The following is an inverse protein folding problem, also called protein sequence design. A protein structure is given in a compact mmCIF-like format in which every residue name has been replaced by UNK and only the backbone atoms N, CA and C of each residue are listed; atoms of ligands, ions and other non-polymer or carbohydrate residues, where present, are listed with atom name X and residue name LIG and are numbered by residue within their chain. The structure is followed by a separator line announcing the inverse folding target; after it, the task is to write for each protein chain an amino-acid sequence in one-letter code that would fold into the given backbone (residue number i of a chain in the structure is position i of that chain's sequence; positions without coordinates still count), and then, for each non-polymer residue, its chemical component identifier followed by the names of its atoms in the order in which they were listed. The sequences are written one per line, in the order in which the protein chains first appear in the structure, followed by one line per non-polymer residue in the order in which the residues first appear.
data_IF_876041802566
#
_entry.id   IF_876041802566
#
_cell.length_a   1.000
_cell.length_b   1.000
_cell.length_c   1.000
_cell.angle_alpha   90.00
_cell.angle_beta   90.00
_cell.angle_gamma   90.00
#
_symmetry.space_group_name_H-M   'P 1'
#
loop_
_entity.id
_entity.type
_entity.pdbx_description
1 polymer ?
#
# COMPACT_ATOMS: atom_id res chain seq x y z
N UNK A 1 -34.15 -44.19 44.71
CA UNK A 1 -33.17 -44.60 43.34
C UNK A 1 -33.01 -43.21 42.43
N UNK A 2 -32.65 -42.44 42.36
CA UNK A 2 -33.04 -40.78 41.65
C UNK A 2 -32.35 -41.16 40.52
N UNK A 3 -33.19 -40.79 39.00
CA UNK A 3 -32.77 -40.63 37.56
C UNK A 3 -32.05 -39.26 37.24
N UNK A 4 -30.57 -39.39 37.44
CA UNK A 4 -30.18 -37.67 36.80
C UNK A 4 -30.52 -37.20 36.02
N UNK A 5 -31.98 -36.64 35.63
CA UNK A 5 -32.10 -36.25 34.64
C UNK A 5 -31.45 -34.93 34.17
N UNK A 6 -30.16 -35.16 33.30
CA UNK A 6 -28.96 -34.05 32.79
C UNK A 6 -29.75 -33.49 31.87
N UNK A 7 -30.45 -32.24 31.90
CA UNK A 7 -31.05 -31.30 31.00
C UNK A 7 -29.60 -30.54 30.44
N UNK A 8 -29.03 -30.91 29.13
CA UNK A 8 -28.14 -29.77 29.09
C UNK A 8 -28.74 -29.02 28.51
N UNK A 9 -29.51 -28.00 28.85
CA UNK A 9 -30.16 -26.53 27.99
C UNK A 9 -28.89 -25.93 27.21
N UNK A 10 -28.59 -26.55 26.13
CA UNK A 10 -27.83 -25.55 24.82
C UNK A 10 -28.58 -24.86 24.47
N UNK A 11 -28.27 -23.85 25.27
CA UNK A 11 -29.22 -22.26 24.76
C UNK A 11 -28.40 -22.10 23.58
N UNK A 12 -29.02 -21.96 22.43
CA UNK A 12 -28.40 -21.59 21.02
C UNK A 12 -29.46 -19.73 21.72
N UNK A 13 -28.16 -19.34 21.59
CA UNK A 13 -28.39 -17.98 21.40
C UNK A 13 -28.43 -17.70 19.56
N UNK A 14 -29.95 -17.65 19.28
CA UNK A 14 -29.53 -17.04 18.14
C UNK A 14 -29.53 -15.55 18.41
N UNK A 15 -28.44 -15.15 18.53
CA UNK A 15 -27.93 -13.16 17.93
C UNK A 15 -28.26 -13.47 16.58
N UNK A 16 -29.57 -12.46 16.65
CA UNK A 16 -29.92 -11.88 15.42
C UNK A 16 -28.93 -10.96 14.77
N UNK A 17 -27.78 -11.49 13.89
CA UNK A 17 -27.14 -10.90 13.43
C UNK A 17 -27.71 -10.29 12.42
N UNK A 18 -28.85 -9.54 12.57
CA UNK A 18 -29.17 -7.85 11.72
C UNK A 18 -27.85 -7.59 11.15
N UNK A 19 -27.36 -7.80 9.97
CA UNK A 19 -26.07 -7.40 9.79
C UNK A 19 -25.96 -6.57 9.15
N UNK A 20 -25.63 -5.41 10.28
CA UNK A 20 -25.21 -4.10 9.91
C UNK A 20 -24.26 -3.99 8.95
N UNK A 21 -24.75 -3.48 7.78
CA UNK A 21 -23.59 -3.11 6.69
C UNK A 21 -22.91 -2.32 6.91
N UNK A 22 -21.48 -2.09 6.85
CA UNK A 22 -21.02 -0.96 7.02
C UNK A 22 -20.12 -0.97 5.64
N UNK A 23 -20.34 -0.25 5.10
CA UNK A 23 -19.42 -0.02 3.30
C UNK A 23 -18.85 1.32 3.42
N UNK A 24 -17.76 0.98 2.66
CA UNK A 24 -17.16 2.63 1.93
C UNK A 24 -16.92 2.53 0.61
N UNK A 25 -16.67 3.81 -0.22
CA UNK A 25 -16.13 3.93 -1.55
C UNK A 25 -15.52 5.71 -1.53
N UNK A 26 -15.06 5.38 -2.70
CA UNK A 26 -14.62 6.66 -2.96
C UNK A 26 -14.89 8.18 -3.83
N UNK A 27 -14.97 9.46 -2.85
CA UNK A 27 -16.47 10.09 -3.75
C UNK A 27 -15.41 11.13 -4.37
N UNK A 28 -14.08 11.76 -3.98
CA UNK A 28 -13.25 12.56 -4.57
C UNK A 28 -13.25 12.15 -6.06
N UNK A 29 -14.07 12.74 -7.15
CA UNK A 29 -13.91 12.34 -8.32
C UNK A 29 -13.63 13.65 -9.28
N UNK A 30 -12.88 13.74 -10.72
CA UNK A 30 -11.61 13.34 -10.06
C UNK A 30 -10.28 12.99 -9.36
N UNK A 31 -9.83 12.22 -9.08
CA UNK A 31 -8.64 12.06 -7.95
C UNK A 31 -7.42 12.91 -8.63
N UNK A 32 -6.43 13.56 -8.14
CA UNK A 32 -4.76 14.21 -8.25
C UNK A 32 -4.50 13.61 -7.26
N UNK A 33 -2.87 13.42 -7.87
CA UNK A 33 -1.78 13.32 -7.44
C UNK A 33 -1.52 14.42 -6.77
N UNK A 34 -1.26 14.68 -5.20
CA UNK A 34 -0.88 16.16 -4.59
C UNK A 34 -2.05 16.36 -4.31
N UNK A 35 -3.19 15.75 -4.12
CA UNK A 35 -4.78 16.89 -3.77
C UNK A 35 -5.24 15.83 -2.87
N UNK A 36 -6.36 16.41 -2.24
CA UNK A 36 -7.25 15.12 -1.35
C UNK A 36 -8.07 14.42 -1.72
N UNK A 37 -7.99 13.18 -1.31
CA UNK A 37 -8.77 12.10 -1.58
C UNK A 37 -9.45 11.75 -0.60
N UNK A 38 -10.86 11.30 -0.85
CA UNK A 38 -12.05 11.43 0.34
C UNK A 38 -12.45 9.61 0.33
N UNK A 39 -12.39 9.30 1.37
CA UNK A 39 -13.49 7.86 1.19
C UNK A 39 -14.28 8.10 2.22
N UNK A 40 -15.50 7.79 2.06
CA UNK A 40 -16.99 7.87 2.72
C UNK A 40 -16.81 6.37 3.16
N UNK A 41 -17.68 5.84 4.32
CA UNK A 41 -17.68 5.14 5.15
C UNK A 41 -19.00 5.54 5.86
N UNK A 42 -19.98 4.22 4.94
CA UNK A 42 -21.60 4.46 5.28
C UNK A 42 -22.32 3.33 6.46
N UNK A 43 -22.58 3.92 7.15
CA UNK A 43 -22.96 3.35 8.52
C UNK A 43 -24.59 2.97 8.66
N UNK A 44 -24.91 1.35 9.14
CA UNK A 44 -26.09 1.20 9.17
C UNK A 44 -27.28 1.71 10.05
N UNK A 45 -28.20 2.23 9.87
CA UNK A 45 -29.16 2.44 11.06
C UNK A 45 -29.09 2.05 12.61
N UNK A 46 -28.74 0.86 12.50
CA UNK A 46 -28.65 -0.07 13.44
C UNK A 46 -27.02 -0.22 14.76
N UNK A 47 -25.86 0.28 13.51
CA UNK A 47 -25.01 0.77 14.34
C UNK A 47 -24.46 2.35 15.25
N UNK A 48 -24.30 1.78 16.54
CA UNK A 48 -24.61 3.02 17.52
C UNK A 48 -23.10 3.58 17.00
N UNK A 49 -23.70 5.53 16.77
CA UNK A 49 -22.82 6.11 17.14
C UNK A 49 -21.45 6.57 18.09
N UNK A 50 -21.46 6.05 19.34
CA UNK A 50 -21.51 6.19 20.27
C UNK A 50 -19.75 5.09 20.37
N UNK A 51 -19.80 3.88 19.26
CA UNK A 51 -18.49 2.90 19.47
C UNK A 51 -17.60 3.70 19.05
N UNK A 52 -16.58 2.75 19.31
CA UNK A 52 -14.97 3.44 18.57
C UNK A 52 -15.27 2.74 17.04
N UNK A 53 -14.47 3.94 16.58
CA UNK A 53 -14.79 4.16 15.46
C UNK A 53 -13.56 4.38 14.63
N UNK A 54 -12.97 3.79 13.09
CA UNK A 54 -11.39 3.85 13.29
C UNK A 54 -11.29 2.87 11.11
N UNK A 55 -10.29 3.84 10.81
CA UNK A 55 -9.66 4.06 9.86
C UNK A 55 -8.35 3.18 9.57
N UNK A 56 -7.97 2.34 8.73
CA UNK A 56 -6.88 1.86 8.73
C UNK A 56 -6.57 1.17 7.00
N UNK A 57 -5.23 1.07 7.06
CA UNK A 57 -4.72 1.13 5.93
C UNK A 57 -3.98 -0.19 6.21
N UNK A 58 -3.75 -1.06 4.64
CA UNK A 58 -2.69 -1.83 4.34
C UNK A 58 -3.26 -3.61 5.22
N UNK A 59 -2.29 -4.02 4.69
CA UNK A 59 -2.54 -6.00 5.23
C UNK A 59 -2.86 -5.92 7.11
N UNK A 60 -1.62 -5.39 7.09
CA UNK A 60 -1.17 -5.34 9.03
C UNK A 60 -2.41 -4.04 9.56
N UNK A 61 -3.77 -3.80 8.89
CA UNK A 61 -4.23 -2.37 9.57
C UNK A 61 -3.61 -1.66 9.87
N UNK A 62 -2.52 -0.90 9.69
CA UNK A 62 -1.98 0.22 10.40
C UNK A 62 -3.31 1.29 10.50
N UNK A 63 -3.10 1.76 11.53
CA UNK A 63 -4.35 2.47 12.42
C UNK A 63 -4.25 4.12 11.76
N UNK A 64 -4.45 4.57 11.02
CA UNK A 64 -4.96 6.04 10.22
C UNK A 64 -5.31 6.95 10.96
N UNK A 65 -6.77 6.86 11.69
CA UNK A 65 -7.52 7.46 12.50
C UNK A 65 -8.36 6.64 13.15
N UNK A 66 -8.47 7.21 14.87
CA UNK A 66 -9.12 6.63 15.32
C UNK A 66 -9.96 7.61 16.46
N UNK A 67 -11.70 7.65 16.27
CA UNK A 67 -12.30 8.59 16.73
C UNK A 67 -12.11 10.41 16.90
N UNK A 68 -11.82 9.96 15.41
CA UNK A 68 -11.46 11.82 14.59
C UNK A 68 -9.96 11.90 14.92
N UNK A 69 -9.04 11.33 15.77
CA UNK A 69 -7.91 11.51 15.68
C UNK A 69 -6.79 10.77 14.99
N UNK A 70 -5.69 11.64 14.18
CA UNK A 70 -5.37 10.92 12.94
C UNK A 70 -3.71 10.50 13.92
N UNK A 71 -2.96 9.19 13.02
CA UNK A 71 -1.86 8.81 13.45
C UNK A 71 -0.88 9.47 12.77
N UNK A 72 -1.25 10.24 11.75
CA UNK A 72 -0.23 11.51 11.32
C UNK A 72 -1.24 12.84 10.62
N UNK A 73 -1.63 13.82 11.19
CA UNK A 73 -2.45 14.73 11.66
C UNK A 73 -2.22 14.94 10.13
N UNK A 74 -1.03 15.87 9.84
CA UNK A 74 -1.02 15.88 8.24
C UNK A 74 -1.27 15.70 7.04
N UNK A 75 -1.45 14.13 7.42
CA UNK A 75 -1.49 13.35 5.87
C UNK A 75 -2.88 12.71 6.19
N UNK A 76 -3.45 12.83 7.01
CA UNK A 76 -4.92 11.86 7.37
C UNK A 76 -5.70 12.87 8.12
N UNK A 77 -7.01 12.75 7.95
CA UNK A 77 -8.16 13.25 8.87
C UNK A 77 -9.32 12.28 8.64
N UNK A 78 -10.66 12.75 9.49
CA UNK A 78 -11.73 12.16 9.54
C UNK A 78 -12.73 13.34 10.14
N UNK A 79 -13.98 13.41 9.45
CA UNK A 79 -14.95 13.96 10.06
C UNK A 79 -15.97 12.85 10.23
N UNK A 80 -16.93 13.15 10.94
CA UNK A 80 -18.48 12.48 11.07
C UNK A 80 -19.74 13.23 10.99
N UNK A 81 -20.52 12.97 9.61
CA UNK A 81 -21.93 13.36 10.13
C UNK A 81 -22.77 12.53 10.46
N UNK A 82 -22.94 12.81 11.97
CA UNK A 82 -23.60 11.88 12.25
C UNK A 82 -25.36 11.83 12.18
N UNK A 83 -25.18 13.09 11.06
CA UNK A 83 -27.08 12.79 10.89
C UNK A 83 -27.01 12.17 9.90
N UNK A 84 -25.99 12.20 8.91
CA UNK A 84 -26.17 11.42 7.61
C UNK A 84 -25.51 9.56 7.97
N UNK A 85 -24.61 9.51 9.27
CA UNK A 85 -23.95 8.31 10.01
C UNK A 85 -23.00 8.19 8.64
N UNK A 86 -22.06 8.87 7.87
CA UNK A 86 -21.15 8.91 7.03
C UNK A 86 -19.67 9.52 7.93
N UNK A 87 -18.83 8.52 8.05
CA UNK A 87 -17.61 8.69 8.63
C UNK A 87 -16.39 9.00 7.13
N UNK A 88 -15.93 10.22 7.14
CA UNK A 88 -15.57 10.32 6.03
C UNK A 88 -13.88 10.70 6.45
N UNK A 89 -13.12 9.86 5.53
CA UNK A 89 -11.67 10.24 5.94
C UNK A 89 -11.64 10.55 4.84
N UNK A 90 -10.30 11.75 5.05
CA UNK A 90 -9.35 12.59 4.05
C UNK A 90 -8.22 11.95 4.43
N UNK A 91 -7.53 11.81 2.58
CA UNK A 91 -6.04 11.62 2.78
C UNK A 91 -5.54 12.67 2.05
N UNK A 92 -4.75 13.39 2.52
CA UNK A 92 -4.12 14.71 2.06
C UNK A 92 -2.94 14.51 1.45
N UNK A 93 -2.57 15.28 0.24
CA UNK A 93 -1.47 15.26 -0.85
C UNK A 93 -1.56 13.88 -1.14
N UNK A 94 -2.37 13.13 -1.82
CA UNK A 94 -2.60 12.22 -2.27
C UNK A 94 -1.23 11.22 -3.18
N UNK A 95 -0.95 10.09 -3.01
CA UNK A 95 0.23 9.74 -3.72
C UNK A 95 -0.13 8.33 -4.32
N UNK A 96 1.18 8.36 -5.04
CA UNK A 96 1.00 6.58 -5.85
C UNK A 96 0.89 5.82 -4.87
N UNK A 97 1.73 5.43 -3.34
CA UNK A 97 1.41 4.79 -2.22
C UNK A 97 0.46 4.68 -1.72
N UNK A 98 -0.57 5.59 -2.09
CA UNK A 98 -1.75 5.75 -0.99
C UNK A 98 -2.73 4.86 -2.18
N UNK A 99 -2.06 4.19 -3.48
CA UNK A 99 -2.86 3.44 -4.19
C UNK A 99 -3.00 1.52 -4.39
N UNK A 100 -3.68 0.85 -4.94
CA UNK A 100 -3.73 -0.10 -4.54
C UNK A 100 -3.36 -0.96 -3.26
N UNK A 101 -4.04 -0.26 -2.04
CA UNK A 101 -3.63 -0.79 -0.72
C UNK A 101 -5.20 -0.87 -0.09
N UNK A 102 -5.35 -2.03 0.65
CA UNK A 102 -6.52 -1.90 1.61
C UNK A 102 -6.99 -1.28 2.47
N UNK A 103 -8.15 -0.50 2.04
CA UNK A 103 -8.70 0.37 4.07
C UNK A 103 -9.96 -0.19 4.20
N UNK A 104 -9.59 0.00 5.30
CA UNK A 104 -10.37 -0.56 6.16
C UNK A 104 -11.57 0.83 7.53
N UNK A 105 -12.93 0.43 6.87
CA UNK A 105 -13.36 0.98 8.23
C UNK A 105 -14.23 0.12 9.14
N UNK A 106 -13.76 0.41 10.49
CA UNK A 106 -14.77 -0.23 11.35
C UNK A 106 -15.72 0.87 12.65
N UNK A 107 -16.69 0.03 12.85
CA UNK A 107 -17.39 0.96 13.99
C UNK A 107 -17.78 -0.17 15.09
N UNK A 108 -16.90 -0.09 15.94
CA UNK A 108 -17.36 -1.03 17.25
C UNK A 108 -16.59 -2.80 16.74
N UNK A 109 -17.93 -3.56 16.84
CA UNK A 109 -17.47 -5.03 16.26
C UNK A 109 -17.88 -5.37 14.85
N UNK A 110 -18.36 -3.87 14.11
CA UNK A 110 -18.71 -4.10 12.45
C UNK A 110 -17.25 -3.46 11.90
N UNK A 111 -17.26 -4.13 10.81
CA UNK A 111 -15.73 -3.95 10.05
C UNK A 111 -16.19 -4.21 8.44
N UNK A 112 -15.51 -3.40 7.51
CA UNK A 112 -15.73 -3.69 6.14
C UNK A 112 -14.18 -2.82 5.47
N UNK A 113 -13.59 -4.17 4.93
CA UNK A 113 -12.31 -3.81 4.18
C UNK A 113 -12.65 -4.10 2.47
N UNK A 114 -12.01 -3.14 2.05
CA UNK A 114 -12.11 -3.39 0.45
C UNK A 114 -10.58 -2.70 -0.11
N UNK A 115 -10.21 -2.84 -1.45
CA UNK A 115 -9.29 -2.44 -1.76
C UNK A 115 -9.19 -1.00 -2.43
N UNK A 116 -8.94 -0.05 -2.19
CA UNK A 116 -8.70 1.26 -3.52
C UNK A 116 -8.08 0.79 -4.42
N UNK A 117 -8.83 0.14 -5.32
CA UNK A 117 -8.59 0.51 -6.97
C UNK A 117 -9.03 1.10 -7.63
N UNK A 118 -8.29 2.13 -8.29
CA UNK A 118 -9.16 3.21 -8.92
C UNK A 118 -7.98 3.07 -10.36
N UNK A 119 -9.20 3.04 -11.66
CA UNK A 119 -8.92 3.39 -13.05
C UNK A 119 -8.57 4.41 -13.60
N UNK A 120 -7.45 4.64 -14.41
CA UNK A 120 -7.02 5.87 -15.26
C UNK A 120 -8.83 7.04 -15.39
N UNK A 121 -9.88 6.37 -15.43
CA UNK A 121 -10.41 7.15 -15.47
C UNK A 121 -11.07 7.96 -14.49
N UNK A 122 -10.85 7.37 -13.05
CA UNK A 122 -10.97 8.10 -11.75
C UNK A 122 -10.11 9.35 -11.49
N UNK A 123 -9.24 9.46 -12.04
CA UNK A 123 -7.75 10.80 -12.55
C UNK A 123 -8.69 11.86 -13.13
N UNK A 124 -9.92 11.31 -13.51
CA UNK A 124 -10.14 12.63 -14.60
C UNK A 124 -8.88 12.34 -16.05
N UNK A 125 -10.04 13.02 -17.53
CA UNK A 125 -8.83 13.06 -18.12
C UNK A 125 -7.46 13.74 -17.87
N UNK A 126 -6.48 13.32 -17.91
CA UNK A 126 -4.91 13.68 -17.93
C UNK A 126 -4.99 15.62 -18.79
N UNK A 127 -4.42 16.39 -18.83
CA UNK A 127 -4.64 17.57 -19.11
C UNK A 127 -3.19 16.74 -21.38
N UNK A 128 -4.61 16.73 -21.86
CA UNK A 128 -4.00 16.47 -22.95
C UNK A 128 -2.85 17.15 -23.56
N UNK A 129 -1.50 17.21 -23.39
CA UNK A 129 -0.30 17.92 -23.85
C UNK A 129 -0.35 19.01 -24.30
N UNK A 130 -1.15 19.67 -24.00
CA UNK A 130 -1.10 21.10 -25.29
C UNK A 130 0.44 21.76 -25.39
N UNK A 131 0.82 21.00 -26.42
CA UNK A 131 1.82 21.71 -27.17
C UNK A 131 2.93 22.34 -26.11
N UNK A 132 3.53 21.61 -25.38
CA UNK A 132 5.44 21.27 -25.56
C UNK A 132 5.83 21.12 -26.78
N UNK A 133 5.74 21.60 -27.72
CA UNK A 133 6.38 21.90 -29.09
C UNK A 133 7.68 22.30 -28.64
N UNK A 134 8.93 22.33 -28.21
CA UNK A 134 9.87 23.33 -28.17
C UNK A 134 10.26 21.99 -26.84
N UNK A 135 11.18 20.80 -27.34
CA UNK A 135 12.35 19.64 -26.39
C UNK A 135 12.44 18.41 -26.62
N UNK A 136 11.86 17.89 -28.25
CA UNK A 136 11.85 16.62 -28.18
C UNK A 136 13.49 16.95 -28.74
N UNK A 137 13.76 17.76 -29.31
CA UNK A 137 15.21 17.94 -30.11
C UNK A 137 16.63 17.67 -29.02
N UNK A 138 15.95 17.78 -27.45
CA UNK A 138 17.43 17.50 -26.68
C UNK A 138 17.75 15.79 -26.60
N UNK A 139 16.32 15.53 -26.29
CA UNK A 139 16.33 14.08 -26.32
C UNK A 139 16.91 12.53 -27.38
N UNK A 140 16.73 13.28 -28.84
CA UNK A 140 17.40 12.91 -29.78
C UNK A 140 18.85 12.80 -29.70
N UNK A 141 19.36 14.23 -29.54
CA UNK A 141 20.97 14.23 -29.35
C UNK A 141 21.51 13.56 -28.15
N UNK A 142 21.16 13.45 -27.40
CA UNK A 142 21.38 12.37 -25.98
C UNK A 142 21.37 11.27 -26.07
N UNK A 143 20.61 10.83 -26.87
CA UNK A 143 20.79 9.42 -27.73
C UNK A 143 21.81 8.86 -28.47
N UNK A 144 21.95 9.96 -29.57
CA UNK A 144 22.40 9.49 -30.49
C UNK A 144 24.60 9.68 -29.87
N UNK A 145 24.83 10.64 -28.97
CA UNK A 145 26.03 10.72 -28.08
C UNK A 145 26.48 9.61 -27.33
N UNK A 146 24.96 9.26 -26.68
CA UNK A 146 25.09 8.05 -25.97
C UNK A 146 25.79 6.49 -26.63
N UNK A 147 24.67 6.87 -28.21
CA UNK A 147 25.30 5.52 -28.82
C UNK A 147 26.70 5.56 -29.27
N UNK A 148 27.12 6.49 -29.59
CA UNK A 148 28.72 6.65 -30.66
C UNK A 148 29.74 6.54 -29.32
N UNK A 149 29.56 7.09 -27.60
CA UNK A 149 30.59 6.24 -27.20
C UNK A 149 30.35 5.76 -26.66
N UNK A 150 29.26 4.36 -26.69
CA UNK A 150 29.38 2.62 -26.12
C UNK A 150 29.73 2.00 -27.24
N UNK A 151 29.98 2.67 -28.90
CA UNK A 151 30.97 1.98 -29.76
C UNK A 151 32.44 2.65 -29.56
N UNK A 152 32.76 3.23 -29.11
CA UNK A 152 33.63 3.41 -29.14
C UNK A 152 34.90 2.77 -28.05
N UNK A 153 33.62 2.90 -26.72
CA UNK A 153 34.12 2.15 -25.89
C UNK A 153 34.65 0.78 -25.91
N UNK A 154 33.96 0.36 -26.79
CA UNK A 154 33.84 -1.07 -27.31
C UNK A 154 34.79 -1.23 -28.02
N UNK A 155 35.49 -0.27 -28.83
CA UNK A 155 36.41 -0.91 -29.72
C UNK A 155 37.30 0.05 -29.09
N UNK A 156 37.97 0.13 -28.10
CA UNK A 156 39.43 0.76 -27.36
C UNK A 156 39.89 -0.99 -26.80
N UNK A 157 41.59 -0.67 -27.71
CA UNK A 157 41.91 -2.05 -27.33
C UNK A 157 42.23 -1.98 -25.86
N UNK A 158 42.52 -1.22 -25.15
CA UNK A 158 42.40 -0.88 -24.00
C UNK A 158 41.36 -1.90 -22.85
N UNK A 159 40.30 -2.08 -23.71
CA UNK A 159 39.51 -3.00 -22.34
C UNK A 159 39.76 -4.22 -22.77
N UNK A 160 40.08 -4.95 -23.67
CA UNK A 160 40.50 -6.23 -23.72
C UNK A 160 41.52 -6.51 -23.24
N UNK A 161 42.82 -5.33 -22.76
CA UNK A 161 44.06 -5.37 -21.95
C UNK A 161 43.36 -5.60 -20.59
N UNK A 162 42.39 -4.86 -19.60
CA UNK A 162 42.17 -5.18 -18.74
C UNK A 162 41.30 -6.16 -18.24
N UNK A 163 40.43 -7.10 -19.47
CA UNK A 163 39.65 -8.70 -19.01
C UNK A 163 41.17 -9.78 -18.81
N UNK A 164 42.01 -9.24 -19.16
CA UNK A 164 43.46 -10.29 -18.99
C UNK A 164 43.78 -10.33 -18.33
N UNK A 165 44.17 -9.22 -17.61
CA UNK A 165 44.51 -9.23 -16.02
C UNK A 165 43.80 -9.22 -14.81
N UNK A 166 42.45 -9.51 -15.10
CA UNK A 166 41.51 -9.74 -14.34
C UNK A 166 41.24 -11.24 -13.79
N UNK A 167 41.56 -11.56 -14.93
CA UNK A 167 41.66 -13.53 -15.43
C UNK A 167 42.56 -14.22 -14.71
N UNK A 168 43.52 -13.75 -15.01
CA UNK A 168 45.17 -14.43 -14.66
C UNK A 168 45.07 -14.37 -12.67
N UNK A 169 44.93 -12.81 -12.35
CA UNK A 169 44.90 -12.83 -11.36
C UNK A 169 43.45 -14.13 -10.29
N UNK A 170 42.52 -14.40 -10.64
CA UNK A 170 41.68 -15.18 -10.18
C UNK A 170 42.12 -16.96 -10.12
N UNK A 171 43.13 -17.48 -11.05
CA UNK A 171 43.43 -18.64 -11.10
C UNK A 171 44.76 -18.37 -9.47
N UNK A 172 45.28 -17.41 -9.01
CA UNK A 172 46.09 -17.60 -8.08
C UNK A 172 45.67 -17.53 -6.88
N UNK A 173 44.24 -17.08 -6.74
CA UNK A 173 43.90 -17.14 -5.45
C UNK A 173 42.48 -18.31 -5.09
N UNK A 174 42.60 -19.46 -5.62
CA UNK A 174 41.87 -20.88 -6.00
C UNK A 174 42.92 -21.73 -5.43
N UNK A 175 44.05 -21.71 -4.36
CA UNK A 175 44.78 -22.42 -4.23
C UNK A 175 45.55 -22.09 -2.49
N UNK A 176 44.19 -22.08 -1.86
CA UNK A 176 44.96 -22.41 -0.13
C UNK A 176 43.24 -22.98 0.80
N UNK A 177 42.92 -22.88 1.18
CA UNK A 177 42.77 -23.67 2.25
C UNK A 177 42.07 -25.10 3.14
N UNK A 178 42.71 -26.02 3.61
CA UNK A 178 42.42 -27.05 4.09
C UNK A 178 42.34 -27.70 5.44
N UNK A 179 41.96 -26.04 6.02
CA UNK A 179 41.53 -26.37 7.46
C UNK A 179 40.76 -25.65 8.61
N UNK A 180 39.73 -25.86 8.15
CA UNK A 180 38.80 -25.30 9.30
C UNK A 180 38.24 -26.39 10.15
N UNK A 181 38.80 -26.10 10.95
CA UNK A 181 38.30 -26.95 12.39
C UNK A 181 36.48 -26.58 13.10
N UNK A 182 36.35 -28.17 13.51
CA UNK A 182 35.12 -28.04 14.47
C UNK A 182 34.36 -27.33 15.35
N UNK A 183 34.24 -26.53 15.44
CA UNK A 183 33.45 -25.97 16.48
C UNK A 183 32.34 -27.00 17.28
N UNK A 184 32.57 -27.56 18.68
CA UNK A 184 31.89 -28.26 19.54
C UNK A 184 30.72 -27.17 19.98
N UNK A 185 29.25 -28.21 19.79
CA UNK A 185 28.03 -27.76 20.51
C UNK A 185 28.01 -27.37 21.83
N UNK A 186 27.49 -26.17 22.63
CA UNK A 186 27.47 -26.84 23.88
C UNK A 186 26.64 -25.57 24.36
N UNK A 187 25.47 -26.56 25.51
CA UNK A 187 24.33 -26.27 26.18
C UNK A 187 23.25 -25.26 25.18
#
# INVERSE_FOLDING_TARGET
MYKHLSIVLTLVMFIDLSSGSIYWKVVTKPARFGGDLKLQCYLDKTTSLSRTRQWCRGKYSTILVMNGKASDPTKYSETLDQTKRISVLTISAFDPSDLNVQYTCQHGVFMYKNWLNMSIEDFGNQPTPQNSEKDQTLGIVGHIVFTLMSIWFSSSSLVQDIKSLTEENRQQNSVKDPDRQKIPKGY
#
